data_IF_495227203779
#
_entry.id   IF_495227203779
#
_cell.length_a   1.000
_cell.length_b   1.000
_cell.length_c   1.000
_cell.angle_alpha   90.00
_cell.angle_beta   90.00
_cell.angle_gamma   90.00
#
_symmetry.space_group_name_H-M   'P 1'
#
loop_
_entity.id
_entity.type
_entity.pdbx_description
1 polymer ?
#
# COMPACT_ATOMS: atom_id res chain seq x y z
N UNK A 1 18.17 6.01 -10.94
CA UNK A 1 17.20 6.61 -9.16
C UNK A 1 15.72 6.66 -9.48
N UNK A 2 14.74 6.67 -9.18
CA UNK A 2 13.35 6.99 -9.45
C UNK A 2 12.72 7.49 -8.80
N UNK A 3 12.32 9.22 -9.06
CA UNK A 3 11.16 9.76 -8.60
C UNK A 3 9.97 9.33 -8.39
N UNK A 4 9.05 9.11 -7.56
CA UNK A 4 7.71 8.16 -7.96
C UNK A 4 6.82 9.36 -7.25
N UNK A 5 5.73 9.51 -8.06
CA UNK A 5 4.54 10.59 -7.51
C UNK A 5 3.35 9.73 -7.53
N UNK A 6 2.85 9.01 -6.51
CA UNK A 6 1.52 8.36 -6.38
C UNK A 6 0.77 8.49 -4.94
N UNK A 7 -0.04 7.62 -5.49
CA UNK A 7 -1.49 8.48 -4.76
C UNK A 7 -2.30 6.57 -3.94
N UNK A 8 -1.88 6.05 -4.50
CA UNK A 8 -2.51 4.18 -4.06
C UNK A 8 -1.50 3.60 -3.28
N UNK A 9 -0.04 4.27 -2.99
CA UNK A 9 0.83 3.54 -2.38
C UNK A 9 0.18 3.33 -0.78
N UNK A 10 0.86 2.09 0.02
CA UNK A 10 0.65 1.90 1.15
C UNK A 10 1.93 2.30 2.06
N UNK A 11 1.67 3.11 3.16
CA UNK A 11 2.65 3.09 4.05
C UNK A 11 2.38 1.56 5.25
N UNK A 12 3.81 1.20 4.76
CA UNK A 12 3.80 -0.36 5.72
C UNK A 12 5.02 -0.48 6.60
N UNK A 13 5.21 1.14 7.18
CA UNK A 13 6.49 0.42 8.15
C UNK A 13 5.81 0.26 9.65
N UNK A 14 4.43 0.08 9.91
CA UNK A 14 4.25 -0.49 11.10
C UNK A 14 4.40 -2.44 11.04
N UNK A 15 4.36 -2.28 9.44
CA UNK A 15 4.72 -4.28 8.88
C UNK A 15 5.76 -4.12 8.91
N UNK A 16 6.37 -3.55 8.42
CA UNK A 16 8.46 -4.31 8.03
C UNK A 16 8.83 -4.14 9.01
N UNK A 17 9.73 -5.13 8.71
CA UNK A 17 10.83 -5.75 10.12
C UNK A 17 12.13 -4.58 9.63
N UNK A 18 12.09 -3.75 9.12
CA UNK A 18 13.00 -2.57 9.83
C UNK A 18 11.71 -1.33 9.89
N UNK A 19 10.96 -1.25 10.50
CA UNK A 19 10.35 0.14 10.93
C UNK A 19 10.58 1.71 10.70
N UNK A 20 12.15 1.68 10.15
CA UNK A 20 12.29 2.77 10.28
C UNK A 20 12.91 3.39 8.99
N UNK A 21 12.87 2.25 8.05
CA UNK A 21 12.81 2.84 6.77
C UNK A 21 12.07 3.44 5.60
N UNK A 22 10.63 3.84 6.67
CA UNK A 22 9.58 4.59 5.63
C UNK A 22 9.53 4.26 4.67
N UNK A 23 8.94 2.81 4.35
CA UNK A 23 8.79 1.97 3.47
C UNK A 23 7.36 2.43 2.63
N UNK A 24 7.11 2.20 1.93
CA UNK A 24 6.21 2.68 0.81
C UNK A 24 5.90 1.31 -0.12
N UNK A 25 4.95 0.91 0.08
CA UNK A 25 4.70 -0.47 -0.71
C UNK A 25 3.72 -0.06 -2.09
N UNK A 26 4.42 0.20 -3.73
CA UNK A 26 3.21 0.08 -4.60
C UNK A 26 2.22 -1.44 -4.82
N UNK A 27 1.42 -1.01 -5.11
CA UNK A 27 0.45 -1.81 -5.36
C UNK A 27 0.71 -2.79 -6.93
N UNK A 28 -0.07 -3.92 -6.95
CA UNK A 28 0.73 -4.55 -8.05
C UNK A 28 -0.41 -4.33 -9.28
N UNK A 29 0.52 -4.05 -10.53
CA UNK A 29 -0.11 -4.07 -11.52
C UNK A 29 -0.53 -2.15 -11.58
N UNK A 30 -0.19 -1.54 -10.56
CA UNK A 30 -0.35 0.07 -11.16
C UNK A 30 0.65 0.72 -12.37
N UNK A 31 -0.57 1.27 -13.03
CA UNK A 31 0.76 1.97 -13.95
C UNK A 31 0.83 3.24 -14.11
N UNK A 32 2.49 3.54 -14.43
CA UNK A 32 2.95 4.77 -14.12
C UNK A 32 3.04 5.95 -15.86
N UNK A 33 3.34 6.71 -15.53
CA UNK A 33 4.33 7.29 -17.16
C UNK A 33 5.46 7.70 -16.46
N UNK A 34 6.33 7.84 -17.35
CA UNK A 34 7.80 8.32 -17.32
C UNK A 34 7.06 10.41 -17.79
N UNK A 35 7.47 10.93 -16.67
CA UNK A 35 6.83 11.81 -16.56
C UNK A 35 8.44 13.06 -16.53
N UNK A 36 9.66 12.73 -16.60
CA UNK A 36 10.84 13.50 -17.41
C UNK A 36 11.95 12.33 -17.04
N UNK A 37 13.25 12.50 -17.46
CA UNK A 37 14.79 11.38 -17.34
C UNK A 37 15.55 12.68 -17.03
N UNK A 38 16.02 13.52 -15.53
CA UNK A 38 16.93 13.68 -15.36
C UNK A 38 18.66 13.07 -15.78
N UNK A 39 19.35 13.80 -16.73
CA UNK A 39 20.68 12.87 -16.28
C UNK A 39 21.74 13.50 -15.19
N UNK A 40 22.01 13.01 -14.34
CA UNK A 40 22.62 13.19 -12.97
C UNK A 40 24.01 12.92 -13.10
N UNK A 41 25.11 12.68 -14.61
CA UNK A 41 26.23 12.23 -14.84
C UNK A 41 26.55 10.95 -14.44
N UNK A 42 28.27 10.64 -14.73
CA UNK A 42 28.41 9.87 -14.48
C UNK A 42 27.60 8.27 -14.94
N UNK A 43 26.62 8.08 -15.70
CA UNK A 43 25.75 6.91 -16.28
C UNK A 43 24.80 6.98 -15.40
N UNK A 44 24.52 8.13 -14.79
CA UNK A 44 23.38 7.72 -13.53
C UNK A 44 21.88 8.97 -13.91
N UNK A 45 21.04 8.42 -13.83
CA UNK A 45 19.60 8.72 -14.45
C UNK A 45 18.67 8.86 -13.58
N UNK A 46 17.90 10.00 -13.00
CA UNK A 46 16.61 9.93 -12.15
C UNK A 46 15.50 10.09 -13.13
N UNK A 47 14.65 8.74 -13.09
CA UNK A 47 13.63 8.73 -14.16
C UNK A 47 12.20 9.26 -13.07
N UNK A 48 11.51 10.01 -13.44
CA UNK A 48 10.27 10.73 -12.86
C UNK A 48 9.38 9.65 -13.59
N UNK A 49 8.58 9.15 -12.44
CA UNK A 49 7.02 8.55 -12.58
C UNK A 49 5.86 9.39 -11.91
N UNK A 50 5.01 9.21 -12.67
CA UNK A 50 3.50 9.68 -11.87
C UNK A 50 2.49 8.52 -12.04
N UNK A 51 2.16 8.52 -11.12
CA UNK A 51 0.73 7.38 -11.09
C UNK A 51 -0.46 7.66 -11.91
N UNK A 52 -0.54 6.95 -12.73
CA UNK A 52 -1.83 7.32 -13.90
C UNK A 52 -3.17 6.60 -13.29
N UNK A 53 -4.35 7.17 -13.55
CA UNK A 53 -5.45 5.73 -13.83
C UNK A 53 -5.17 4.72 -15.14
N UNK A 54 -5.61 3.71 -14.59
CA UNK A 54 -5.83 2.32 -15.41
C UNK A 54 -6.95 2.66 -16.31
N UNK A 55 -6.61 1.90 -17.75
CA UNK A 55 -8.21 2.15 -18.75
C UNK A 55 -8.58 1.02 -18.23
N UNK A 56 -8.49 0.46 -17.17
CA UNK A 56 -9.41 -0.73 -16.98
C UNK A 56 -9.25 -0.76 -15.08
N UNK A 57 -10.39 -1.42 -14.26
CA UNK A 57 -10.25 -1.42 -13.00
C UNK A 57 -9.35 -2.72 -12.63
N UNK A 58 -8.27 -2.15 -12.06
CA UNK A 58 -6.84 -3.14 -11.53
C UNK A 58 -6.97 -4.61 -10.44
N UNK A 59 -7.99 -4.52 -9.69
CA UNK A 59 -8.73 -5.62 -8.69
C UNK A 59 -10.00 -4.80 -8.55
N UNK A 60 -10.92 -5.10 -8.31
CA UNK A 60 -11.93 -5.13 -7.20
C UNK A 60 -10.76 -5.03 -5.62
N UNK A 61 -10.51 -3.88 -4.76
CA UNK A 61 -10.35 -4.40 -3.89
C UNK A 61 -11.90 -5.04 -2.85
N UNK A 62 -11.73 -5.95 -2.66
CA UNK A 62 -13.45 -6.82 -1.61
C UNK A 62 -13.16 -6.53 -0.62
N UNK A 63 -13.21 -4.99 0.06
CA UNK A 63 -13.33 -4.34 1.43
C UNK A 63 -14.78 -3.79 1.52
N UNK A 64 -15.64 -4.69 1.46
CA UNK A 64 -17.03 -4.67 1.67
C UNK A 64 -16.70 -5.75 3.16
N UNK A 65 -16.59 -5.32 4.17
CA UNK A 65 -16.98 -6.03 5.25
C UNK A 65 -18.07 -4.74 5.50
N UNK A 66 -19.57 -5.33 5.14
CA UNK A 66 -20.22 -4.79 5.52
C UNK A 66 -20.26 -4.85 6.96
N UNK A 67 -20.15 -4.10 7.99
CA UNK A 67 -19.89 -4.99 9.11
C UNK A 67 -21.43 -4.62 9.69
N UNK A 68 -22.59 -5.84 9.79
CA UNK A 68 -23.63 -6.09 10.30
C UNK A 68 -23.33 -6.81 11.57
N UNK A 69 -22.44 -6.33 12.52
CA UNK A 69 -22.10 -6.83 14.04
C UNK A 69 -23.79 -7.31 14.77
N UNK A 70 -23.79 -8.35 14.83
CA UNK A 70 -25.11 -8.67 15.71
C UNK A 70 -24.65 -7.90 17.04
N UNK A 71 -25.03 -7.69 17.81
CA UNK A 71 -24.37 -7.54 19.33
C UNK A 71 -25.37 -8.60 20.23
N UNK A 72 -24.48 -9.57 19.98
CA UNK A 72 -24.81 -10.52 21.02
C UNK A 72 -23.99 -10.60 22.64
N UNK A 73 -24.12 -10.65 23.24
CA UNK A 73 -23.85 -10.67 24.99
C UNK A 73 -22.64 -11.83 24.74
N UNK A 74 -21.29 -11.64 24.41
CA UNK A 74 -20.52 -12.44 24.71
C UNK A 74 -20.28 -12.83 26.50
N UNK A 75 -21.06 -13.95 27.49
CA UNK A 75 -20.55 -14.17 28.70
C UNK A 75 -19.50 -15.07 28.52
N UNK A 76 -18.11 -14.53 28.96
CA UNK A 76 -16.98 -15.68 29.11
C UNK A 76 -17.11 -16.04 29.99
N UNK A 77 -18.39 -17.36 30.46
CA UNK A 77 -17.52 -18.40 31.38
C UNK A 77 -15.69 -18.63 31.65
N UNK A 78 -15.22 -17.98 32.61
CA UNK A 78 -13.82 -19.10 33.23
C UNK A 78 -14.82 -19.51 34.08
N UNK A 79 -14.57 -21.08 34.02
CA UNK A 79 -14.38 -22.05 34.83
C UNK A 79 -12.79 -22.18 35.09
N UNK A 80 -12.52 -21.79 35.91
CA UNK A 80 -11.32 -22.17 37.02
C UNK A 80 -11.79 -23.27 37.70
N UNK A 81 -11.56 -24.52 37.72
CA UNK A 81 -11.92 -25.70 38.93
C UNK A 81 -10.34 -26.63 38.33
N UNK A 82 -9.30 -26.11 38.68
CA UNK A 82 -8.83 -27.55 39.84
C UNK A 82 -8.95 -28.77 39.35
#
# INVERSE_FOLDING_TARGET
>A
MFHIECHSGKDIRQHSFYPTEDEILLLAAQQFQVTGCLDSGNGLHIVQLKEIEPPFPLIDFVLKVSASVPQGPQKWERDSSV
#
